data_IF_895773557401
#
_entry.id   IF_895773557401
#
_cell.length_a   1.000
_cell.length_b   1.000
_cell.length_c   1.000
_cell.angle_alpha   90.00
_cell.angle_beta   90.00
_cell.angle_gamma   90.00
#
_symmetry.space_group_name_H-M   'P 1'
#
loop_
_entity.id
_entity.type
_entity.pdbx_description
1 polymer ?
#
# COMPACT_ATOMS: atom_id res chain seq x y z
N UNK A 1 35.47 -0.76 -11.91
CA UNK A 1 34.69 -0.73 -13.81
C UNK A 1 33.53 -0.39 -12.68
N UNK A 2 32.73 0.99 -12.30
CA UNK A 2 31.28 0.87 -12.08
C UNK A 2 30.36 0.81 -12.98
N UNK A 3 29.92 -0.07 -12.98
CA UNK A 3 28.18 -1.09 -13.38
C UNK A 3 27.86 0.23 -13.80
N UNK A 4 27.41 0.23 -15.10
CA UNK A 4 26.64 1.79 -15.63
C UNK A 4 24.91 1.10 -15.43
N UNK A 5 24.26 1.84 -14.60
CA UNK A 5 22.79 1.34 -14.85
C UNK A 5 22.29 2.71 -15.83
N UNK A 6 21.24 1.79 -16.64
CA UNK A 6 19.98 2.38 -17.49
C UNK A 6 19.27 2.87 -16.58
N UNK A 7 18.39 2.05 -15.95
CA UNK A 7 17.25 2.66 -14.93
C UNK A 7 17.63 2.40 -13.64
N UNK A 8 17.37 3.00 -12.48
CA UNK A 8 17.68 2.72 -11.26
C UNK A 8 16.11 3.28 -10.26
N UNK A 9 15.40 2.33 -9.62
CA UNK A 9 14.42 3.26 -9.01
C UNK A 9 14.27 1.87 -7.56
N UNK A 10 13.51 2.87 -6.72
CA UNK A 10 13.09 2.03 -5.55
C UNK A 10 12.32 1.43 -5.39
N UNK A 11 11.90 0.34 -4.75
CA UNK A 11 10.85 -1.01 -4.65
C UNK A 11 10.25 -0.14 -3.31
N UNK A 12 8.67 0.27 -3.78
CA UNK A 12 7.91 0.90 -2.67
C UNK A 12 7.19 -0.44 -2.05
N UNK A 13 8.41 -0.67 -0.97
CA UNK A 13 8.02 -1.83 -0.59
C UNK A 13 6.78 -1.53 0.90
N UNK A 14 5.23 -2.10 0.44
CA UNK A 14 4.15 -1.83 1.18
C UNK A 14 3.64 -2.93 0.94
N UNK A 15 4.14 -4.41 1.91
CA UNK A 15 3.11 -4.88 2.57
C UNK A 15 4.04 -6.01 3.06
N UNK A 16 3.28 -6.36 4.72
CA UNK A 16 2.29 -5.84 5.53
C UNK A 16 2.59 -5.01 6.27
N UNK A 17 2.19 -3.30 6.09
CA UNK A 17 2.24 -2.68 6.99
C UNK A 17 0.68 -2.55 7.83
N UNK A 18 0.09 -3.51 7.65
CA UNK A 18 -1.51 -3.95 7.63
C UNK A 18 -1.06 -3.74 9.49
N UNK A 19 -0.53 -4.32 10.26
CA UNK A 19 -0.43 -4.44 11.60
C UNK A 19 -0.21 -3.35 11.99
N UNK A 20 0.64 -2.14 11.66
CA UNK A 20 1.05 -0.91 11.89
C UNK A 20 -0.58 0.17 11.65
N UNK A 21 -0.40 -0.16 10.68
CA UNK A 21 -2.18 0.57 9.43
C UNK A 21 -2.71 0.41 10.97
N UNK A 22 -3.33 -0.74 10.85
CA UNK A 22 -4.42 -1.15 12.17
C UNK A 22 -4.58 -0.55 13.42
N UNK A 23 -2.95 -0.84 14.28
CA UNK A 23 -2.90 -0.39 15.23
C UNK A 23 -2.39 1.09 15.41
N UNK A 24 -2.03 2.02 14.59
CA UNK A 24 -2.71 3.42 14.51
C UNK A 24 -3.89 4.00 14.26
N UNK A 25 -4.64 3.54 13.21
CA UNK A 25 -6.40 3.41 13.23
C UNK A 25 -6.64 3.07 14.68
N UNK A 26 -6.58 2.08 15.21
CA UNK A 26 -7.13 1.31 16.56
C UNK A 26 -6.60 2.48 17.61
N UNK A 27 -5.26 3.04 17.65
CA UNK A 27 -5.05 3.80 18.30
C UNK A 27 -5.75 5.33 18.63
N UNK A 28 -5.65 5.99 17.60
CA UNK A 28 -6.28 6.91 17.19
C UNK A 28 -8.13 7.12 17.81
N UNK A 29 -8.59 5.73 17.47
CA UNK A 29 -10.10 5.78 17.37
C UNK A 29 -9.79 5.09 19.27
N UNK A 30 -9.24 4.25 20.13
CA UNK A 30 -8.88 4.48 21.74
C UNK A 30 -9.07 5.47 22.11
N UNK A 31 -7.39 6.94 21.68
CA UNK A 31 -7.53 8.08 22.48
C UNK A 31 -8.92 8.98 22.36
N UNK A 32 -9.22 9.21 20.78
CA UNK A 32 -11.02 9.58 21.04
C UNK A 32 -11.64 9.73 21.36
N UNK A 33 -11.56 8.25 21.87
CA UNK A 33 -13.12 7.37 22.62
C UNK A 33 -12.53 7.81 24.12
N UNK A 34 -11.67 7.93 24.83
CA UNK A 34 -11.20 8.05 25.53
C UNK A 34 -11.24 9.45 26.26
N UNK A 35 -10.78 10.58 24.96
CA UNK A 35 -10.81 11.61 25.52
C UNK A 35 -12.42 12.32 25.04
N UNK A 36 -13.34 11.73 24.57
CA UNK A 36 -14.69 11.93 24.28
C UNK A 36 -15.63 11.65 25.51
N UNK A 37 -14.96 10.07 26.61
CA UNK A 37 -15.06 10.18 27.57
C UNK A 37 -15.11 11.03 28.97
N UNK A 38 -13.65 11.47 28.89
CA UNK A 38 -12.90 12.60 29.64
C UNK A 38 -13.89 13.96 29.90
N UNK A 39 -14.32 14.21 28.75
CA UNK A 39 -14.98 15.49 28.38
C UNK A 39 -16.53 15.16 29.00
N UNK A 40 -17.21 14.04 28.97
CA UNK A 40 -18.43 14.06 28.96
C UNK A 40 -18.44 13.75 30.29
N UNK A 41 -17.45 13.45 31.16
CA UNK A 41 -17.19 12.99 32.29
C UNK A 41 -17.30 14.17 33.45
N UNK A 42 -15.92 15.64 32.99
CA UNK A 42 -15.65 16.73 32.89
C UNK A 42 -17.07 17.68 33.13
N UNK A 43 -17.90 17.44 32.05
CA UNK A 43 -19.10 18.02 31.98
C UNK A 43 -19.95 17.43 32.66
N UNK A 44 -20.54 17.66 33.91
CA UNK A 44 -21.44 17.23 34.88
C UNK A 44 -22.35 18.28 34.37
N UNK A 45 -23.79 17.55 34.36
CA UNK A 45 -24.85 18.66 34.46
C UNK A 45 -25.07 19.68 35.71
N UNK A 46 -25.22 20.85 35.20
CA UNK A 46 -25.40 22.10 36.48
C UNK A 46 -26.66 21.63 36.55
N UNK A 47 -27.40 21.32 37.57
CA UNK A 47 -28.98 21.08 38.03
C UNK A 47 -28.88 21.67 38.82
N UNK A 48 -29.54 23.16 38.46
CA UNK A 48 -29.75 24.48 39.17
C UNK A 48 -30.34 24.02 40.81
N UNK A 49 -29.96 23.83 41.88
CA UNK A 49 -30.67 23.58 43.39
C UNK A 49 -31.98 24.04 43.38
N UNK A 50 -32.02 24.98 42.83
CA UNK A 50 -33.63 26.00 42.85
C UNK A 50 -34.75 24.87 42.04
N UNK A 51 -33.99 24.10 40.82
CA UNK A 51 -34.38 22.90 40.18
C UNK A 51 -35.83 22.09 40.76
N UNK A 52 -37.17 23.15 41.67
CA UNK A 52 -38.11 22.05 42.28
C UNK A 52 -39.50 21.61 41.49
N UNK A 53 -39.12 22.00 40.08
CA UNK A 53 -40.05 21.07 39.19
C UNK A 53 -39.28 20.30 38.36
N UNK A 54 -40.37 18.93 38.06
CA UNK A 54 -40.27 17.84 36.94
C UNK A 54 -39.61 18.69 35.78
N UNK A 55 -40.03 19.01 35.23
CA UNK A 55 -39.98 19.99 33.54
C UNK A 55 -38.80 20.55 33.73
N UNK A 56 -38.26 21.16 34.59
CA UNK A 56 -36.88 22.21 34.93
C UNK A 56 -35.78 21.65 34.90
N UNK A 57 -35.85 20.05 35.70
CA UNK A 57 -34.97 19.23 35.46
C UNK A 57 -34.97 18.36 34.44
N UNK A 58 -36.20 17.66 33.88
CA UNK A 58 -36.62 17.01 32.61
C UNK A 58 -35.68 17.99 30.99
N UNK A 59 -35.85 19.62 30.85
CA UNK A 59 -35.32 19.90 30.41
C UNK A 59 -33.76 20.77 30.27
N UNK A 60 -33.10 20.31 32.05
CA UNK A 60 -31.81 20.62 31.56
C UNK A 60 -31.20 19.33 31.34
N UNK A 61 -31.99 18.17 31.91
CA UNK A 61 -31.44 16.59 31.55
C UNK A 61 -31.56 16.40 30.10
N UNK A 62 -32.21 17.05 29.03
CA UNK A 62 -32.67 16.91 27.60
C UNK A 62 -31.84 17.82 26.88
N UNK A 63 -30.97 18.92 27.59
CA UNK A 63 -30.16 19.59 27.07
C UNK A 63 -28.80 19.12 27.29
N UNK A 64 -28.62 18.25 28.91
CA UNK A 64 -27.51 17.62 28.70
C UNK A 64 -27.17 16.07 27.94
N UNK A 65 -28.22 15.60 27.54
CA UNK A 65 -27.86 14.66 26.81
C UNK A 65 -28.01 15.03 25.27
N UNK A 66 -28.50 16.42 24.62
CA UNK A 66 -27.76 16.46 23.32
C UNK A 66 -26.50 17.28 23.44
N UNK A 67 -26.39 17.85 24.55
CA UNK A 67 -24.54 18.11 24.58
C UNK A 67 -23.66 16.57 24.64
N UNK A 68 -23.99 15.83 25.22
CA UNK A 68 -22.85 14.43 25.45
C UNK A 68 -23.21 13.98 23.55
N UNK A 69 -24.37 14.17 23.03
CA UNK A 69 -24.26 13.32 21.98
C UNK A 69 -23.73 13.79 20.77
N UNK A 70 -23.34 15.72 21.15
CA UNK A 70 -22.77 16.12 20.24
C UNK A 70 -21.18 15.83 20.49
N UNK A 71 -20.59 15.62 21.57
CA UNK A 71 -19.20 15.29 22.14
C UNK A 71 -18.99 13.88 21.42
N UNK A 72 -19.99 13.12 21.75
CA UNK A 72 -19.78 11.65 21.08
C UNK A 72 -19.51 11.83 19.86
N UNK A 73 -20.14 12.09 18.97
CA UNK A 73 -20.81 12.30 17.50
C UNK A 73 -18.98 12.77 17.09
N UNK A 74 -18.28 14.15 17.23
CA UNK A 74 -17.80 15.13 17.24
C UNK A 74 -16.23 14.61 17.19
N UNK A 75 -16.21 14.36 18.69
CA UNK A 75 -14.80 13.88 19.56
C UNK A 75 -14.60 11.85 19.31
N UNK A 76 -16.00 11.29 19.37
CA UNK A 76 -16.11 10.19 19.61
C UNK A 76 -16.07 9.59 17.81
N UNK A 77 -16.25 10.17 16.68
CA UNK A 77 -17.08 9.64 15.14
C UNK A 77 -15.80 10.56 14.40
N UNK A 78 -16.42 11.74 14.51
CA UNK A 78 -15.52 12.56 13.25
C UNK A 78 -14.31 12.98 13.49
N UNK A 79 -13.56 13.40 14.43
CA UNK A 79 -12.21 13.41 14.78
C UNK A 79 -11.51 12.21 14.35
N UNK A 80 -11.67 11.10 14.89
CA UNK A 80 -11.22 9.93 14.51
C UNK A 80 -11.50 9.59 13.35
N UNK A 81 -12.89 9.93 12.52
CA UNK A 81 -13.00 9.26 11.20
C UNK A 81 -11.89 10.18 10.43
N UNK A 82 -11.83 11.90 10.40
CA UNK A 82 -11.07 12.97 9.69
C UNK A 82 -9.39 12.30 9.83
N UNK A 83 -9.35 11.82 11.19
CA UNK A 83 -7.64 11.23 11.28
C UNK A 83 -7.46 10.39 10.67
N UNK A 84 -8.12 8.89 10.77
CA UNK A 84 -8.05 7.74 9.80
C UNK A 84 -7.74 8.02 8.39
N UNK A 85 -9.19 9.00 7.76
CA UNK A 85 -8.67 9.78 6.25
C UNK A 85 -7.64 10.23 5.99
N UNK A 86 -7.10 11.10 7.19
CA UNK A 86 -5.59 12.16 6.85
C UNK A 86 -4.49 11.09 6.96
N UNK A 87 -4.59 9.71 7.62
CA UNK A 87 -3.51 8.72 7.72
C UNK A 87 -3.59 8.34 6.82
N UNK A 88 -5.11 7.89 6.32
CA UNK A 88 -4.58 6.90 4.58
C UNK A 88 -3.93 7.80 4.00
N UNK A 89 -4.53 9.26 3.57
CA UNK A 89 -4.24 9.77 2.76
C UNK A 89 -2.91 10.72 2.42
N UNK A 90 -2.36 10.85 3.64
CA UNK A 90 -0.52 11.36 3.71
C UNK A 90 -0.07 10.21 3.41
N UNK A 91 -0.47 8.75 3.78
CA UNK A 91 0.27 7.53 3.46
C UNK A 91 -0.27 6.83 2.14
N UNK A 92 -1.06 7.78 1.66
CA UNK A 92 -0.89 7.77 -0.07
C UNK A 92 0.79 7.25 -1.11
N UNK A 93 0.97 6.10 -0.64
CA UNK A 93 1.94 5.81 -1.59
C UNK A 93 3.45 6.73 -2.02
N UNK A 94 4.30 6.60 -1.70
CA UNK A 94 5.50 7.47 -2.00
C UNK A 94 6.40 8.13 -0.62
N UNK A 95 5.71 7.74 0.64
CA UNK A 95 6.42 8.05 2.20
C UNK A 95 7.35 7.42 2.10
N UNK A 96 9.08 7.85 2.63
CA UNK A 96 10.44 7.16 2.15
C UNK A 96 10.32 5.85 3.44
N UNK A 97 9.44 4.63 2.96
CA UNK A 97 10.21 3.41 4.05
C UNK A 97 10.30 2.49 2.87
N UNK A 98 11.22 2.52 1.89
CA UNK A 98 11.62 1.97 1.34
C UNK A 98 12.50 0.97 2.13
N UNK A 99 12.63 -0.58 2.37
CA UNK A 99 13.89 -0.90 3.07
C UNK A 99 15.14 -1.03 1.93
N UNK A 100 15.63 0.30 1.79
CA UNK A 100 16.48 1.05 0.78
C UNK A 100 16.81 -0.52 -0.24
N UNK A 101 15.47 -1.05 -0.54
CA UNK A 101 15.51 -2.24 -1.97
C UNK A 101 15.52 -1.19 -3.13
N UNK A 102 16.26 -1.38 -3.67
CA UNK A 102 16.67 -1.29 -5.51
C UNK A 102 16.59 -1.79 -6.50
N UNK A 103 15.54 -1.31 -7.32
CA UNK A 103 15.60 -2.31 -8.67
C UNK A 103 16.57 -1.23 -9.33
N UNK A 104 17.30 -2.14 -10.07
CA UNK A 104 17.89 -1.47 -11.44
C UNK A 104 18.42 -2.28 -12.65
N UNK A 105 18.06 -1.74 -13.92
CA UNK A 105 18.76 -1.97 -15.11
C UNK A 105 19.44 -1.79 -15.59
N UNK A 106 20.85 -2.79 -16.14
CA UNK A 106 21.72 -2.14 -15.94
C UNK A 106 22.07 -1.85 -17.54
N UNK A 107 23.23 -1.09 -18.34
CA UNK A 107 23.17 -1.15 -19.56
C UNK A 107 23.87 -2.68 -20.78
N UNK A 108 24.05 -3.58 -19.72
CA UNK A 108 24.26 -5.08 -20.46
C UNK A 108 23.09 -5.87 -20.54
N UNK A 109 21.85 -4.96 -19.84
CA UNK A 109 20.29 -5.54 -20.04
C UNK A 109 19.84 -7.23 -18.73
N UNK A 110 21.04 -6.24 -17.59
CA UNK A 110 20.88 -7.24 -15.89
C UNK A 110 19.53 -6.62 -15.13
N UNK A 111 18.78 -7.11 -14.45
CA UNK A 111 17.53 -6.66 -13.73
C UNK A 111 18.62 -6.89 -12.62
N UNK A 112 18.42 -6.22 -11.51
CA UNK A 112 18.97 -6.44 -9.75
C UNK A 112 18.53 -5.67 -9.34
N UNK A 113 18.29 -6.69 -8.01
CA UNK A 113 17.45 -6.21 -6.76
C UNK A 113 18.57 -6.15 -5.81
N UNK A 114 19.06 -5.17 -5.45
CA UNK A 114 19.87 -4.75 -3.85
C UNK A 114 19.18 -4.39 -2.86
N UNK A 115 19.31 -4.77 -1.49
CA UNK A 115 19.24 -3.87 -0.30
C UNK A 115 19.03 -5.30 0.78
N UNK A 116 18.86 -4.36 1.89
CA UNK A 116 18.26 -5.47 3.05
C UNK A 116 17.79 -6.68 2.50
N UNK A 117 18.62 -7.82 2.80
CA UNK A 117 18.11 -9.31 2.49
C UNK A 117 17.35 -9.75 0.97
N UNK A 118 17.83 -8.68 0.07
CA UNK A 118 18.11 -8.90 -1.28
C UNK A 118 19.10 -8.78 -2.10
N UNK A 119 19.46 -9.55 -2.84
CA UNK A 119 20.56 -10.10 -3.84
C UNK A 119 20.50 -10.43 -5.03
N UNK A 120 19.03 -10.61 -5.95
CA UNK A 120 19.10 -11.06 -7.15
C UNK A 120 19.86 -10.59 -7.93
N UNK A 121 19.91 -11.45 -9.12
CA UNK A 121 20.03 -11.06 -10.50
C UNK A 121 19.41 -11.91 -11.24
N UNK A 122 18.91 -11.02 -12.27
CA UNK A 122 18.15 -12.04 -13.49
C UNK A 122 18.41 -11.07 -14.73
N UNK A 123 18.99 -11.76 -15.59
CA UNK A 123 19.78 -11.62 -16.96
C UNK A 123 18.11 -11.17 -18.04
N UNK A 124 17.53 -10.22 -18.70
CA UNK A 124 16.83 -9.75 -19.28
C UNK A 124 17.34 -10.46 -20.94
N UNK A 125 18.35 -10.61 -20.79
CA UNK A 125 17.99 -11.56 -22.43
C UNK A 125 17.36 -12.60 -22.77
N UNK A 126 17.00 -12.62 -23.68
CA UNK A 126 16.01 -13.26 -23.86
C UNK A 126 14.85 -13.68 -22.81
N UNK A 127 15.01 -13.22 -21.87
CA UNK A 127 13.84 -13.41 -20.80
C UNK A 127 12.45 -13.54 -21.49
N UNK A 128 11.67 -14.50 -20.48
CA UNK A 128 10.05 -14.08 -21.31
C UNK A 128 9.41 -13.15 -20.01
N UNK A 129 8.69 -12.10 -20.34
CA UNK A 129 7.69 -10.99 -19.74
C UNK A 129 6.28 -11.32 -20.44
N UNK A 130 6.06 -11.61 -18.64
CA UNK A 130 4.61 -12.19 -19.26
C UNK A 130 3.78 -11.04 -18.07
N UNK A 131 2.81 -10.24 -18.78
CA UNK A 131 1.91 -9.32 -17.87
C UNK A 131 0.76 -10.29 -17.50
N UNK A 132 0.28 -9.93 -16.18
CA UNK A 132 -0.94 -10.66 -15.55
C UNK A 132 -1.75 -10.20 -14.47
N UNK A 133 -2.56 -10.10 -14.20
CA UNK A 133 -4.05 -9.36 -13.14
C UNK A 133 -3.68 -10.95 -11.70
N UNK A 134 -3.47 -10.04 -10.66
CA UNK A 134 -3.65 -11.05 -9.33
C UNK A 134 -4.49 -10.19 -8.54
N UNK A 135 -5.57 -11.18 -8.26
CA UNK A 135 -6.14 -11.11 -6.91
C UNK A 135 -5.91 -11.28 -5.58
N UNK A 136 -4.99 -9.70 -4.63
CA UNK A 136 -4.62 -10.14 -3.61
C UNK A 136 -5.70 -9.29 -2.68
N UNK A 137 -5.92 -10.80 -2.09
CA UNK A 137 -6.96 -11.14 -0.89
C UNK A 137 -6.89 -10.11 0.63
N UNK A 138 -8.05 -9.19 0.56
CA UNK A 138 -7.47 -7.96 1.65
C UNK A 138 -9.24 -8.50 2.74
N UNK A 139 -9.59 -10.03 2.56
CA UNK A 139 -10.89 -10.56 3.32
C UNK A 139 -11.56 -9.69 2.94
N UNK A 140 -12.39 -9.38 4.02
CA UNK A 140 -14.24 -8.22 4.09
C UNK A 140 -14.10 -6.91 3.55
N UNK A 141 -12.94 -6.33 2.92
CA UNK A 141 -13.25 -5.04 2.39
C UNK A 141 -12.76 -4.81 1.01
N UNK A 142 -12.89 -6.13 0.26
CA UNK A 142 -12.80 -6.05 -1.44
C UNK A 142 -11.53 -6.74 -1.80
N UNK A 143 -11.74 -7.46 -2.91
CA UNK A 143 -10.40 -7.81 -3.62
C UNK A 143 -10.04 -6.31 -4.42
N UNK A 144 -8.14 -6.29 -3.71
CA UNK A 144 -7.67 -5.44 -4.52
C UNK A 144 -6.34 -5.67 -5.49
N UNK A 145 -6.66 -5.55 -6.50
CA UNK A 145 -6.12 -5.81 -7.70
C UNK A 145 -4.47 -5.15 -8.00
N UNK A 146 -3.57 -6.24 -8.47
CA UNK A 146 -2.08 -5.93 -8.60
C UNK A 146 -2.09 -6.28 -10.41
N UNK A 147 -1.52 -5.27 -10.91
CA UNK A 147 -0.59 -5.66 -12.17
C UNK A 147 0.61 -6.22 -11.77
N UNK A 148 1.10 -7.46 -12.30
CA UNK A 148 2.52 -7.70 -12.11
C UNK A 148 3.09 -8.31 -13.50
N UNK A 149 3.96 -8.25 -13.52
CA UNK A 149 4.92 -8.50 -14.46
C UNK A 149 6.26 -9.78 -13.82
N UNK A 150 6.00 -11.37 -14.73
CA UNK A 150 6.71 -12.29 -14.59
C UNK A 150 7.65 -12.15 -15.44
N UNK A 151 9.38 -12.48 -15.02
CA UNK A 151 10.51 -12.25 -15.71
C UNK A 151 10.92 -13.81 -15.65
N UNK A 152 11.04 -14.06 -16.41
CA UNK A 152 11.81 -15.44 -16.59
C UNK A 152 12.94 -15.78 -17.42
N UNK A 153 14.20 -16.15 -16.63
CA UNK A 153 14.88 -15.68 -17.49
C UNK A 153 15.12 -16.80 -18.69
N UNK A 154 15.93 -17.33 -19.90
CA UNK A 154 16.52 -18.07 -20.83
C UNK A 154 17.33 -18.93 -20.32
N UNK A 155 18.07 -18.61 -19.41
CA UNK A 155 19.22 -19.27 -18.92
C UNK A 155 19.74 -19.19 -17.60
N UNK A 156 18.69 -19.65 -16.63
CA UNK A 156 18.83 -19.48 -15.17
C UNK A 156 20.62 -19.51 -15.05
N UNK A 157 21.49 -18.74 -14.52
CA UNK A 157 22.59 -19.25 -14.01
C UNK A 157 22.41 -20.22 -12.42
N UNK A 158 23.45 -21.05 -12.07
CA UNK A 158 23.40 -21.65 -10.75
C UNK A 158 23.53 -20.40 -9.89
N UNK A 159 23.07 -21.00 -9.06
CA UNK A 159 22.32 -19.95 -7.54
C UNK A 159 21.80 -18.60 -7.46
N UNK A 160 21.22 -18.67 -8.64
CA UNK A 160 20.41 -17.15 -9.08
C UNK A 160 18.51 -17.61 -9.10
N UNK A 161 18.00 -16.71 -9.39
CA UNK A 161 16.51 -16.93 -9.40
C UNK A 161 16.06 -17.12 -10.60
N UNK A 162 15.90 -18.37 -11.15
CA UNK A 162 15.37 -18.55 -12.99
C UNK A 162 13.88 -17.41 -13.06
N UNK A 163 13.42 -16.63 -11.71
CA UNK A 163 12.32 -16.34 -12.52
C UNK A 163 11.84 -14.97 -11.34
N UNK A 164 11.13 -13.81 -11.37
CA UNK A 164 11.08 -13.02 -10.63
C UNK A 164 9.78 -12.41 -11.19
N UNK A 165 8.52 -12.03 -10.25
CA UNK A 165 7.54 -10.96 -10.29
C UNK A 165 7.94 -9.79 -9.48
N UNK A 166 7.82 -9.00 -10.59
CA UNK A 166 7.53 -7.23 -10.55
C UNK A 166 6.11 -6.48 -10.31
N UNK A 167 5.67 -5.42 -9.04
CA UNK A 167 4.08 -5.56 -9.33
C UNK A 167 4.06 -4.09 -9.25
N UNK A 168 2.66 -4.08 -9.12
CA UNK A 168 2.31 -2.42 -9.14
C UNK A 168 0.67 -2.47 -8.69
N UNK A 169 0.37 -1.66 -8.11
CA UNK A 169 -1.46 -1.51 -8.23
C UNK A 169 -2.04 -1.54 -9.30
N UNK A 170 -3.00 -2.59 -9.68
CA UNK A 170 -4.15 -1.89 -10.29
C UNK A 170 -4.76 -0.96 -10.33
N UNK A 171 -5.19 0.04 -11.61
CA UNK A 171 -5.83 0.86 -11.70
C UNK A 171 -7.22 0.21 -12.59
N UNK A 172 -8.35 0.92 -12.70
CA UNK A 172 -9.52 0.45 -13.50
C UNK A 172 -9.27 0.44 -15.01
N UNK A 173 -8.08 0.92 -15.43
CA UNK A 173 -7.59 1.07 -16.54
C UNK A 173 -6.92 -0.16 -17.37
N UNK A 174 -6.25 -0.60 -15.90
CA UNK A 174 -5.84 -1.93 -16.14
C UNK A 174 -6.75 -3.16 -16.45
N UNK A 175 -8.00 -3.28 -15.88
CA UNK A 175 -8.79 -4.34 -15.50
C UNK A 175 -9.93 -4.14 -17.29
N UNK A 176 -9.34 -3.31 -18.03
CA UNK A 176 -10.46 -3.15 -19.51
C UNK A 176 -8.84 -3.82 -20.33
N UNK A 177 -7.96 -4.13 -19.85
CA UNK A 177 -7.15 -5.04 -20.79
C UNK A 177 -7.03 -6.31 -20.47
N UNK A 178 -7.12 -6.95 -21.00
CA UNK A 178 -7.47 -8.62 -21.73
C UNK A 178 -6.24 -8.75 -21.40
N UNK A 179 -5.76 -9.26 -20.23
CA UNK A 179 -4.71 -9.59 -19.23
C UNK A 179 -5.23 -10.89 -18.92
N UNK A 180 -4.44 -11.78 -18.51
CA UNK A 180 -5.11 -13.19 -17.25
C UNK A 180 -4.98 -12.80 -15.90
N UNK A 181 -6.02 -13.48 -15.67
CA UNK A 181 -6.15 -13.13 -14.00
C UNK A 181 -5.45 -14.52 -13.57
N UNK A 182 -4.68 -14.81 -12.64
CA UNK A 182 -4.01 -15.37 -11.77
C UNK A 182 -4.22 -15.33 -10.12
N UNK A 183 -4.41 -16.84 -9.53
CA UNK A 183 -4.88 -16.41 -7.81
C UNK A 183 -3.63 -16.69 -7.81
N UNK A 184 -3.55 -15.49 -6.60
CA UNK A 184 -2.34 -16.36 -5.58
C UNK A 184 -1.42 -15.31 -4.83
N UNK A 185 -0.69 -15.38 -3.86
CA UNK A 185 0.19 -15.02 -2.91
C UNK A 185 1.24 -15.24 -3.18
N UNK A 186 1.85 -14.89 -4.35
CA UNK A 186 3.15 -14.98 -4.70
C UNK A 186 4.22 -13.98 -4.10
N UNK A 187 5.17 -14.01 -3.47
CA UNK A 187 6.49 -12.95 -3.29
C UNK A 187 6.02 -12.03 -4.67
N UNK A 188 6.66 -10.89 -4.80
CA UNK A 188 6.56 -9.90 -5.12
C UNK A 188 7.28 -8.72 -4.61
N UNK A 189 8.06 -8.34 -5.59
CA UNK A 189 8.46 -7.00 -5.38
C UNK A 189 7.60 -5.58 -5.78
N UNK A 190 7.03 -4.94 -4.98
CA UNK A 190 6.08 -3.59 -5.47
C UNK A 190 7.08 -2.34 -5.92
N UNK A 191 6.57 -1.60 -7.00
CA UNK A 191 6.96 -0.61 -7.45
C UNK A 191 6.36 0.40 -7.80
N UNK A 192 6.19 1.66 -7.72
CA UNK A 192 5.89 3.19 -8.42
C UNK A 192 5.31 2.53 -9.75
N UNK A 193 4.16 3.19 -10.16
CA UNK A 193 3.22 2.52 -11.57
C UNK A 193 4.32 3.16 -12.81
N UNK A 194 5.08 4.33 -12.31
CA UNK A 194 5.78 5.09 -12.88
C UNK A 194 7.04 4.34 -13.54
N UNK A 195 7.89 3.96 -12.05
CA UNK A 195 8.72 3.07 -12.10
C UNK A 195 8.72 1.39 -12.57
N UNK A 196 7.71 1.01 -12.37
CA UNK A 196 6.76 -0.31 -13.14
C UNK A 196 6.73 -0.16 -15.01
N UNK A 197 6.30 0.83 -15.68
CA UNK A 197 6.38 0.97 -16.55
C UNK A 197 7.64 0.90 -17.05
N UNK A 198 8.50 1.94 -16.45
CA UNK A 198 9.73 1.91 -17.26
C UNK A 198 10.76 0.68 -17.43
N UNK A 199 10.44 -0.08 -15.88
CA UNK A 199 11.35 -1.50 -15.89
C UNK A 199 10.34 -2.38 -17.26
N UNK A 200 9.42 -2.65 -16.75
CA UNK A 200 8.72 -3.00 -18.20
C UNK A 200 9.17 -2.98 -19.42
N UNK A 201 9.04 -1.84 -20.08
CA UNK A 201 9.65 -1.45 -21.06
C UNK A 201 11.14 -1.69 -21.44
N UNK A 202 11.78 -1.92 -20.39
CA UNK A 202 13.28 -2.00 -20.41
C UNK A 202 13.58 -3.29 -20.93
N UNK A 203 12.73 -4.33 -20.08
CA UNK A 203 13.05 -5.74 -19.71
C UNK A 203 12.07 -6.52 -21.24
N UNK A 204 10.77 -5.61 -21.92
CA UNK A 204 10.65 -6.32 -22.75
C UNK A 204 11.84 -5.76 -24.27
N UNK A 205 12.49 -4.75 -24.16
CA UNK A 205 13.31 -3.98 -24.97
C UNK A 205 14.54 -5.40 -24.99
N UNK A 206 15.06 -5.69 -24.20
CA UNK A 206 16.25 -6.55 -23.54
C UNK A 206 15.85 -7.80 -23.99
N UNK A 207 14.58 -8.38 -23.89
CA UNK A 207 14.04 -9.54 -24.09
C UNK A 207 14.18 -10.03 -25.71
N UNK A 208 13.69 -9.15 -26.38
CA UNK A 208 13.94 -9.48 -28.03
C UNK A 208 15.13 -9.06 -28.89
N UNK A 209 16.01 -8.58 -27.51
CA UNK A 209 17.45 -8.28 -28.79
C UNK A 209 18.12 -9.71 -29.19
N UNK A 210 17.71 -10.70 -28.22
CA UNK A 210 18.43 -12.45 -28.67
C UNK A 210 17.66 -12.59 -30.42
N UNK A 211 17.11 -11.77 -30.78
CA UNK A 211 16.63 -12.51 -32.06
C UNK A 211 17.59 -11.57 -33.23
N UNK A 212 17.94 -10.78 -32.87
CA UNK A 212 19.31 -10.29 -33.84
C UNK A 212 20.53 -10.90 -33.65
N UNK A 213 20.93 -11.17 -32.70
CA UNK A 213 22.33 -11.87 -32.78
C UNK A 213 22.75 -13.15 -33.42
N UNK A 214 21.63 -13.61 -33.41
CA UNK A 214 21.63 -14.70 -33.90
C UNK A 214 21.60 -14.97 -35.34
N UNK A 215 21.63 -14.23 -36.16
CA UNK A 215 21.48 -13.71 -37.77
C UNK A 215 22.66 -13.31 -38.08
N UNK A 216 23.84 -13.01 -37.81
CA UNK A 216 25.49 -12.50 -38.00
C UNK A 216 26.10 -13.72 -37.58
#
# INVERSE_FOLDING_TARGET
MGDRYELEVFADLDVPGETGRQTQVFAIWVVCLLAALGVAVARRPQVPATARSSEAYEESMALYRRERFGIAIGVGVLIPGLLTWALTHRRRRGGGHARGIQVAVTEDGELRISGRGYGQRLSLLGATVEEHLVDVYSGRLGAWRQRRMRLRAARPSPGMPGELDLATPAEDEDLDLDLPLVGGEGDCLELDRAAYFRVLRLARRWSSRVETESSR
#
